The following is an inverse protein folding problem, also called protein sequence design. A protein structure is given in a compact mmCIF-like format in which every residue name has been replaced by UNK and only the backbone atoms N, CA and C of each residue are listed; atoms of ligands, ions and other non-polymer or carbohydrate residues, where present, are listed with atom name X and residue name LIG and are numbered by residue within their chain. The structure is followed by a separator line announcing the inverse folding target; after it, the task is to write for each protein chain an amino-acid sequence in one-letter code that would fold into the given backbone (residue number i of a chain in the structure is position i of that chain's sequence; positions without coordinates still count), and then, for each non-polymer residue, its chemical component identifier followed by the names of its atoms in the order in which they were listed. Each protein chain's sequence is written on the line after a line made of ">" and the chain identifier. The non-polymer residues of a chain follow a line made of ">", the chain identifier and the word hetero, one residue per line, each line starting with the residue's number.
data_IF_544858882578
#
_entry.id   IF_544858882578
#
_cell.length_a   1.000
_cell.length_b   1.000
_cell.length_c   1.000
_cell.angle_alpha   90.00
_cell.angle_beta   90.00
_cell.angle_gamma   90.00
#
_symmetry.space_group_name_H-M   'P 1'
#
loop_
_entity.id
_entity.type
_entity.pdbx_description
1 polymer ?
#
# COMPACT_ATOMS: atom_id res chain seq x y z
N UNK A 1 22.78 27.50 1.38
CA UNK A 1 21.75 28.02 0.07
C UNK A 1 20.22 27.16 0.85
N UNK A 2 19.15 28.24 0.55
CA UNK A 2 18.47 27.54 1.04
C UNK A 2 17.89 26.34 0.17
N UNK A 3 18.08 24.64 0.55
CA UNK A 3 17.32 24.27 -0.81
C UNK A 3 15.85 24.36 -1.27
N UNK A 4 15.95 24.05 -2.67
CA UNK A 4 14.84 24.27 -3.22
C UNK A 4 13.68 23.06 -3.15
N UNK A 5 12.69 23.15 -3.09
CA UNK A 5 12.02 22.01 -2.88
C UNK A 5 11.51 20.96 -4.04
N UNK A 6 11.90 21.84 -5.11
CA UNK A 6 12.45 21.38 -6.64
C UNK A 6 13.58 20.31 -6.52
N UNK A 7 14.66 20.85 -5.77
CA UNK A 7 15.62 20.03 -5.99
C UNK A 7 16.09 18.97 -4.99
N UNK A 8 15.49 19.31 -3.91
CA UNK A 8 15.08 18.03 -3.08
C UNK A 8 13.84 17.13 -3.94
N UNK A 9 12.83 17.38 -4.26
CA UNK A 9 12.21 16.68 -5.00
C UNK A 9 12.86 15.65 -5.73
N UNK A 10 13.63 16.20 -6.56
CA UNK A 10 14.30 15.58 -7.95
C UNK A 10 15.25 14.40 -6.94
N UNK A 11 15.72 14.82 -5.60
CA UNK A 11 16.96 13.74 -4.82
C UNK A 11 15.98 12.71 -4.09
N UNK A 12 14.53 12.81 -4.05
CA UNK A 12 13.46 11.76 -3.53
C UNK A 12 13.16 10.80 -5.02
N UNK A 13 13.06 11.32 -5.87
CA UNK A 13 12.04 10.58 -6.97
C UNK A 13 12.88 9.51 -7.38
N UNK A 14 12.24 8.30 -7.28
CA UNK A 14 13.02 6.86 -7.15
C UNK A 14 11.91 6.23 -8.18
N UNK A 15 12.49 5.50 -8.89
CA UNK A 15 12.01 4.20 -9.71
C UNK A 15 10.50 3.10 -8.50
N UNK A 16 9.90 2.74 -9.09
CA UNK A 16 8.83 1.69 -8.37
C UNK A 16 9.38 0.47 -7.91
N UNK A 17 10.42 0.41 -8.74
CA UNK A 17 11.31 -1.27 -8.32
C UNK A 17 12.29 -0.71 -7.60
N UNK A 18 12.94 0.75 -7.00
CA UNK A 18 13.56 0.79 -5.82
C UNK A 18 13.03 1.71 -4.71
N UNK A 19 11.61 1.84 -5.19
CA UNK A 19 10.52 2.15 -3.89
C UNK A 19 10.46 0.47 -3.39
N UNK A 20 9.49 -0.16 -3.92
CA UNK A 20 9.44 -1.97 -3.70
C UNK A 20 10.62 -2.33 -3.21
N UNK A 21 11.63 -1.99 -3.80
CA UNK A 21 12.93 -2.60 -2.94
C UNK A 21 13.43 -2.38 -1.25
N UNK A 22 12.56 -1.61 -0.76
CA UNK A 22 12.64 -1.11 0.50
C UNK A 22 11.77 -1.95 1.40
N UNK A 23 11.01 -2.75 1.04
CA UNK A 23 10.18 -4.04 1.50
C UNK A 23 11.01 -5.07 1.94
N UNK A 24 10.76 -5.12 2.63
CA UNK A 24 11.30 -6.63 3.60
C UNK A 24 10.71 -7.47 4.10
N UNK A 25 10.87 -8.54 4.11
CA UNK A 25 9.83 -9.85 4.84
C UNK A 25 9.03 -9.85 6.35
N UNK A 26 7.76 -9.17 6.41
CA UNK A 26 7.11 -9.51 7.63
C UNK A 26 6.49 -7.94 7.93
N UNK A 27 6.98 -6.94 7.08
CA UNK A 27 6.18 -5.40 7.01
C UNK A 27 5.21 -5.43 6.93
N UNK A 28 3.95 -4.41 7.54
CA UNK A 28 3.41 -4.43 7.61
C UNK A 28 3.07 -2.91 6.58
N UNK A 29 2.22 -3.36 5.46
CA UNK A 29 1.92 -2.18 4.28
C UNK A 29 0.82 -1.42 4.28
N UNK A 30 0.89 -0.24 4.37
CA UNK A 30 -0.72 0.60 4.32
C UNK A 30 -0.79 1.22 2.60
N UNK A 31 -1.86 0.75 1.60
CA UNK A 31 -2.37 1.11 0.85
C UNK A 31 -3.26 2.24 0.80
N UNK A 32 -3.21 3.30 -0.30
CA UNK A 32 -4.32 4.49 0.37
C UNK A 32 -5.55 3.55 -0.16
N UNK A 33 -6.70 4.65 0.15
CA UNK A 33 -8.13 4.46 0.17
C UNK A 33 -8.68 4.85 -1.39
N UNK A 34 -9.56 3.39 -1.59
CA UNK A 34 -10.47 3.63 -2.75
C UNK A 34 -9.14 4.13 -3.98
N UNK A 35 -9.54 4.93 -4.79
CA UNK A 35 -8.67 5.32 -5.84
C UNK A 35 -7.32 5.69 -5.35
N UNK A 36 -6.86 6.26 -4.31
CA UNK A 36 -5.66 6.63 -3.98
C UNK A 36 -4.64 5.11 -4.02
N UNK A 37 -5.08 4.04 -4.41
CA UNK A 37 -4.36 2.77 -4.43
C UNK A 37 -3.09 2.93 -5.30
N UNK A 38 -1.94 2.43 -4.62
CA UNK A 38 -0.45 2.39 -5.44
C UNK A 38 -0.30 1.42 -6.65
N UNK A 39 -1.06 1.78 -7.82
CA UNK A 39 -0.91 0.60 -8.83
C UNK A 39 0.44 0.54 -9.09
N UNK A 40 1.09 1.81 -9.17
CA UNK A 40 2.39 1.61 -10.23
C UNK A 40 3.49 0.52 -8.99
N UNK A 41 3.35 0.89 -7.45
CA UNK A 41 4.20 0.39 -6.30
C UNK A 41 3.75 -0.98 -6.23
N UNK A 42 2.34 -1.77 -6.89
CA UNK A 42 1.93 -2.78 -6.47
C UNK A 42 2.47 -3.74 -7.61
N UNK A 43 2.33 -3.36 -8.59
CA UNK A 43 3.22 -4.19 -9.79
C UNK A 43 4.66 -4.24 -9.73
N UNK A 44 5.01 -3.08 -9.02
CA UNK A 44 6.42 -3.28 -8.59
C UNK A 44 7.12 -4.32 -7.80
N UNK A 45 6.41 -4.87 -6.04
CA UNK A 45 5.84 -5.15 -5.37
C UNK A 45 5.65 -6.53 -5.85
N UNK A 46 4.45 -7.38 -6.86
CA UNK A 46 4.15 -8.02 -7.18
C UNK A 46 5.50 -8.73 -8.19
N UNK A 47 6.24 -7.97 -8.87
CA UNK A 47 7.30 -8.57 -9.61
C UNK A 47 8.49 -9.20 -8.56
N UNK A 48 8.49 -8.79 -7.51
CA UNK A 48 9.94 -9.41 -6.24
C UNK A 48 8.92 -9.95 -5.08
N UNK A 49 8.09 -10.58 -5.34
CA UNK A 49 7.26 -11.30 -4.53
C UNK A 49 8.37 -12.71 -3.78
N UNK A 50 7.95 -13.20 -4.98
CA UNK A 50 9.28 -14.55 -4.45
C UNK A 50 10.32 -14.19 -3.23
N UNK A 51 11.03 -13.02 -3.57
CA UNK A 51 11.74 -12.63 -2.74
C UNK A 51 11.74 -12.08 -1.30
N UNK A 52 10.34 -12.46 -0.90
CA UNK A 52 10.00 -12.07 0.26
C UNK A 52 9.02 -12.66 1.12
N UNK A 53 8.53 -12.72 2.17
CA UNK A 53 7.41 -13.27 3.19
C UNK A 53 6.60 -13.32 4.17
N UNK A 54 6.18 -13.32 4.39
CA UNK A 54 5.04 -12.74 5.26
C UNK A 54 4.39 -11.14 5.46
N UNK A 55 4.71 -10.53 4.30
CA UNK A 55 4.42 -9.07 4.18
C UNK A 55 2.55 -8.85 4.46
N UNK A 56 2.49 -7.92 5.02
CA UNK A 56 1.17 -7.59 5.56
C UNK A 56 0.77 -6.37 4.78
N UNK A 57 -0.24 -6.54 4.08
CA UNK A 57 -0.67 -5.34 2.89
C UNK A 57 -2.44 -4.96 3.54
N UNK A 58 -2.22 -3.67 4.08
CA UNK A 58 -3.51 -3.33 4.50
C UNK A 58 -4.10 -2.32 3.54
N UNK A 59 -5.68 -2.55 3.06
CA UNK A 59 -6.20 -1.64 2.25
C UNK A 59 -7.91 -1.29 2.65
N UNK A 60 -8.33 -1.01 1.83
CA UNK A 60 -10.16 -0.35 2.20
C UNK A 60 -10.37 -0.02 0.76
N UNK A 61 -11.74 -0.89 0.41
CA UNK A 61 -12.32 -0.20 -0.62
C UNK A 61 -11.52 -0.66 -2.35
N UNK A 62 -10.87 -1.66 -2.24
CA UNK A 62 -9.91 -1.77 -3.77
C UNK A 62 -10.77 -1.68 -4.79
N UNK A 63 -10.27 -0.48 -6.09
CA UNK A 63 -11.43 -0.29 -6.78
C UNK A 63 -10.73 -0.86 -8.11
N UNK A 64 -9.67 -1.54 -8.28
CA UNK A 64 -9.14 -2.22 -9.15
C UNK A 64 -8.01 -3.78 -8.68
N UNK A 65 -8.43 -4.80 -9.57
CA UNK A 65 -7.02 -5.63 -9.04
C UNK A 65 -5.82 -5.52 -8.37
N UNK A 66 -5.23 -6.09 -7.37
CA UNK A 66 -3.90 -5.95 -6.63
C UNK A 66 -3.23 -6.68 -7.19
N UNK A 67 -2.53 -6.07 -8.19
CA UNK A 67 -1.12 -7.16 -8.82
C UNK A 67 -0.65 -7.86 -8.19
N UNK A 68 -0.32 -7.47 -6.33
CA UNK A 68 0.72 -8.35 -5.59
C UNK A 68 -0.36 -9.56 -5.10
N UNK A 69 -1.04 -9.28 -4.86
CA UNK A 69 -1.98 -10.67 -4.54
C UNK A 69 -2.64 -11.72 -5.79
N UNK A 70 -2.75 -10.85 -6.92
CA UNK A 70 -2.86 -11.76 -8.01
C UNK A 70 -1.77 -13.22 -8.50
N UNK A 71 -0.62 -11.75 -8.59
CA UNK A 71 0.88 -12.77 -8.30
C UNK A 71 1.02 -13.83 -7.13
N UNK A 72 0.33 -13.72 -6.20
CA UNK A 72 0.66 -14.81 -5.04
C UNK A 72 -0.91 -15.58 -4.96
N UNK A 73 -1.42 -16.37 -5.45
CA UNK A 73 -2.66 -16.99 -5.98
C UNK A 73 -2.59 -18.27 -4.73
N UNK A 74 -1.68 -18.44 -4.15
CA UNK A 74 -1.36 -19.45 -2.85
C UNK A 74 -1.25 -18.82 -1.11
N UNK A 75 -1.00 -17.50 -1.71
CA UNK A 75 -0.95 -16.39 -0.37
C UNK A 75 0.09 -17.02 0.84
N UNK A 76 1.36 -17.22 -0.25
CA UNK A 76 3.12 -17.48 0.69
C UNK A 76 3.41 -16.54 1.08
N UNK A 77 3.56 -15.26 -0.08
CA UNK A 77 4.26 -14.21 0.78
C UNK A 77 3.46 -13.40 0.59
N UNK A 78 2.39 -12.79 0.50
CA UNK A 78 1.69 -11.56 0.86
C UNK A 78 0.21 -12.33 1.47
N UNK A 79 -0.12 -11.20 2.81
CA UNK A 79 -1.37 -11.72 3.49
C UNK A 79 -2.02 -10.50 3.21
N UNK A 80 -3.39 -10.25 2.86
CA UNK A 80 -3.94 -8.85 2.63
C UNK A 80 -5.17 -9.07 3.53
N UNK A 81 -5.29 -7.56 3.72
CA UNK A 81 -6.20 -7.25 5.09
C UNK A 81 -7.34 -6.02 4.17
N UNK A 82 -8.69 -6.13 4.40
CA UNK A 82 -9.20 -5.18 3.77
C UNK A 82 -10.21 -4.91 5.02
N UNK A 83 -9.87 -3.14 5.44
CA UNK A 83 -10.96 -2.18 6.10
C UNK A 83 -12.37 -2.26 6.11
N UNK A 84 -12.62 -2.19 4.55
CA UNK A 84 -13.71 -2.38 3.88
C UNK A 84 -13.80 -3.28 2.53
N UNK A 85 -14.90 -4.17 2.52
CA UNK A 85 -14.32 -5.14 1.29
C UNK A 85 -15.42 -4.27 0.38
N UNK A 86 -14.73 -3.97 -1.06
CA UNK A 86 -15.55 -4.21 -2.70
C UNK A 86 -15.80 -5.38 -3.40
N UNK A 87 -16.77 -4.89 -4.32
CA UNK A 87 -16.89 -6.61 -5.27
C UNK A 87 -15.98 -7.13 -4.96
N UNK A 88 -14.27 -6.36 -5.50
CA UNK A 88 -13.38 -7.53 -6.05
C UNK A 88 -12.94 -7.87 -4.72
N UNK A 89 -12.80 -7.26 -3.46
CA UNK A 89 -11.88 -7.92 -2.41
C UNK A 89 -12.91 -9.00 -1.86
N UNK A 90 -14.43 -9.08 -1.90
CA UNK A 90 -14.99 -10.27 -1.66
C UNK A 90 -15.04 -11.46 -2.54
N UNK A 91 -14.58 -10.81 -3.38
CA UNK A 91 -14.43 -12.39 -4.58
C UNK A 91 -13.07 -12.86 -4.27
N UNK A 92 -11.85 -12.17 -3.83
CA UNK A 92 -11.28 -12.41 -3.32
C UNK A 92 -11.16 -12.92 -1.91
N UNK A 93 -11.99 -12.80 -1.02
CA UNK A 93 -12.13 -13.19 0.14
C UNK A 93 -12.99 -14.83 -0.02
N UNK A 94 -13.89 -14.65 -0.89
CA UNK A 94 -14.01 -16.35 -0.98
C UNK A 94 -13.40 -17.15 -1.50
N UNK A 95 -11.93 -16.73 -1.74
CA UNK A 95 -10.41 -17.79 -2.64
C UNK A 95 -9.68 -17.73 -1.29
N UNK A 96 -9.79 -16.96 -0.06
CA UNK A 96 -8.71 -17.07 1.14
C UNK A 96 -7.74 -15.92 0.62
N UNK A 97 -7.73 -14.83 -0.36
CA UNK A 97 -6.80 -14.10 -0.50
C UNK A 97 -6.91 -12.73 0.24
N UNK A 98 -8.11 -12.27 1.20
CA UNK A 98 -8.71 -10.96 1.28
C UNK A 98 -8.97 -11.55 2.55
N UNK A 99 -8.21 -11.19 4.14
CA UNK A 99 -9.13 -11.01 5.21
C UNK A 99 -9.57 -9.98 5.89
N UNK A 100 -11.15 -10.33 6.04
CA UNK A 100 -11.80 -8.49 6.66
C UNK A 100 -10.49 -7.83 8.48
N UNK A 101 -10.51 -6.69 8.36
CA UNK A 101 -10.59 -6.02 9.48
C UNK A 101 -12.06 -5.77 10.04
N UNK A 102 -12.40 -5.90 10.71
CA UNK A 102 -13.74 -4.81 11.13
C UNK A 102 -12.77 -3.40 12.10
N UNK A 103 -13.48 -2.68 11.09
CA UNK A 103 -13.23 -1.17 11.95
C UNK A 103 -14.50 0.21 11.97
N UNK A 104 -14.90 0.13 12.64
CA UNK A 104 -15.47 1.67 12.35
C UNK A 104 -14.48 2.84 11.80
N UNK A 105 -15.27 3.43 10.91
CA UNK A 105 -14.49 4.11 10.05
C UNK A 105 -14.08 5.34 10.94
N UNK A 106 -14.65 6.08 11.15
CA UNK A 106 -14.68 7.18 11.74
C UNK A 106 -13.20 7.12 13.15
N UNK A 107 -13.28 6.42 13.55
CA UNK A 107 -12.15 5.62 14.85
C UNK A 107 -10.87 5.36 13.98
N UNK A 108 -10.37 5.32 12.55
CA UNK A 108 -9.71 4.63 11.87
C UNK A 108 -8.34 5.68 12.39
N UNK A 109 -8.47 7.17 12.71
CA UNK A 109 -7.53 7.84 12.99
C UNK A 109 -6.83 7.48 14.43
N UNK A 110 -7.60 7.53 14.71
CA UNK A 110 -7.32 6.89 16.46
C UNK A 110 -6.71 5.57 16.71
N UNK A 111 -6.97 4.52 15.96
CA UNK A 111 -6.47 3.10 15.88
C UNK A 111 -4.86 3.13 15.47
N UNK A 112 -4.40 3.91 14.12
CA UNK A 112 -3.46 4.53 14.03
C UNK A 112 -2.27 5.28 14.89
N UNK A 113 -3.01 5.97 15.84
CA UNK A 113 -2.13 6.82 17.14
C UNK A 113 -2.15 5.54 18.05
N UNK A 114 -2.98 4.81 17.85
CA UNK A 114 -2.39 4.20 19.50
C UNK A 114 -2.32 2.06 19.32
N UNK A 115 -2.97 2.15 18.38
CA UNK A 115 -2.83 0.68 18.19
C UNK A 115 -2.12 0.04 16.91
N UNK A 116 -2.20 0.11 15.63
CA UNK A 116 -2.01 0.26 14.54
C UNK A 116 0.00 0.35 14.17
N UNK A 117 0.34 -0.57 14.11
CA UNK A 117 1.97 -0.59 13.29
C UNK A 117 1.95 -0.30 12.05
N UNK A 118 2.56 0.58 11.55
CA UNK A 118 2.84 0.43 9.84
C UNK A 118 4.26 0.61 9.46
N UNK A 119 4.91 -0.11 8.96
CA UNK A 119 6.46 -0.31 8.20
C UNK A 119 6.60 0.66 7.10
N UNK A 120 5.40 1.05 5.86
CA UNK A 120 5.17 1.67 4.83
C UNK A 120 3.84 2.16 5.24
N UNK A 121 3.72 3.52 4.49
CA UNK A 121 2.37 3.70 4.09
C UNK A 121 2.80 4.00 2.28
N UNK A 122 2.10 3.43 1.22
CA UNK A 122 1.90 3.61 -0.09
C UNK A 122 1.23 4.85 0.07
N UNK A 123 1.31 6.37 -0.97
CA UNK A 123 0.01 7.31 -0.88
C UNK A 123 0.20 7.46 -2.36
N UNK A 124 -0.62 7.90 -2.97
CA UNK A 124 -0.92 8.58 -4.39
C UNK A 124 -0.90 9.25 -4.49
N UNK A 125 -0.56 10.53 -4.73
CA UNK A 125 -0.86 11.93 -4.23
C UNK A 125 -0.89 12.45 -5.62
N UNK A 126 -1.41 13.85 -5.85
CA UNK A 126 -0.99 14.64 -6.95
C UNK A 126 0.37 15.61 -6.97
N UNK A 127 1.05 15.99 -8.09
CA UNK A 127 2.31 16.73 -7.98
C UNK A 127 2.17 17.48 -6.95
N UNK A 128 3.54 18.13 -6.90
CA UNK A 128 4.09 19.20 -5.61
C UNK A 128 4.14 20.29 -6.01
N UNK A 129 3.41 20.93 -5.62
CA UNK A 129 2.82 22.15 -5.68
C UNK A 129 4.41 23.14 -5.85
N UNK A 130 3.97 24.65 -5.80
CA UNK A 130 5.26 25.56 -5.88
C UNK A 130 5.28 26.30 -4.29
N UNK A 131 4.14 25.33 -3.34
CA UNK A 131 5.03 25.69 -1.75
C UNK A 131 5.62 24.66 -1.22
N UNK A 132 5.48 23.49 -1.84
CA UNK A 132 6.31 21.84 -1.26
C UNK A 132 5.18 21.16 -0.90
N UNK A 133 3.96 21.33 -0.91
CA UNK A 133 3.21 20.88 -0.46
C UNK A 133 2.68 19.24 -1.77
N UNK A 134 2.10 18.02 -1.12
CA UNK A 134 1.10 17.09 -1.94
C UNK A 134 -0.24 17.12 -1.52
N UNK A 135 -0.97 16.90 -1.99
CA UNK A 135 -2.30 16.53 -1.54
C UNK A 135 -2.75 14.95 -2.56
#
# INVERSE_FOLDING_TARGET
>A
MAKSFVSDLKRKTVTAEQAAAVVKSGDWLDYGFGLGQPDLFDQALAARLKTLERVKVRGCLALRARAAIEADPEARHIQYFSWYFSSLERKMHDRGLCHHIPMNFGEAPDYYRRFIEVDAAILKTAPLDSHGFFN
#
